data_IF_046032191746
#
_entry.id   IF_046032191746
#
_cell.length_a   1.000
_cell.length_b   1.000
_cell.length_c   1.000
_cell.angle_alpha   90.00
_cell.angle_beta   90.00
_cell.angle_gamma   90.00
#
_symmetry.space_group_name_H-M   'P 1'
#
loop_
_entity.id
_entity.type
_entity.pdbx_description
1 polymer ?
#
# COMPACT_ATOMS: atom_id res chain seq x y z
N UNK A 1 8.48 23.05 10.52
CA UNK A 1 7.52 23.75 8.98
C UNK A 1 8.29 22.97 7.94
N UNK A 2 7.27 22.23 7.07
CA UNK A 2 8.01 21.79 5.63
C UNK A 2 8.24 22.83 4.50
N UNK A 3 9.04 23.00 3.81
CA UNK A 3 9.02 23.32 2.84
C UNK A 3 8.22 22.61 1.41
N UNK A 4 7.45 23.84 1.01
CA UNK A 4 6.75 23.03 -0.14
C UNK A 4 7.32 23.68 -1.40
N UNK A 5 7.94 22.20 -2.52
CA UNK A 5 8.16 22.99 -3.76
C UNK A 5 7.10 22.44 -4.98
N UNK A 6 6.50 23.36 -5.58
CA UNK A 6 5.47 22.94 -6.49
C UNK A 6 6.48 22.65 -8.05
N UNK A 7 6.14 21.79 -8.33
CA UNK A 7 6.60 21.09 -9.89
C UNK A 7 5.86 21.41 -10.73
N UNK A 8 6.27 20.49 -12.39
CA UNK A 8 4.98 19.74 -12.97
C UNK A 8 6.03 18.59 -12.94
N UNK A 9 5.28 17.49 -13.58
CA UNK A 9 5.70 16.40 -13.80
C UNK A 9 5.03 15.96 -15.01
N UNK A 10 5.64 14.54 -15.44
CA UNK A 10 5.13 14.02 -16.74
C UNK A 10 5.46 12.18 -16.32
N UNK A 11 5.60 11.97 -14.97
CA UNK A 11 5.35 10.76 -14.33
C UNK A 11 4.48 9.98 -15.02
N UNK A 12 5.02 8.80 -15.09
CA UNK A 12 4.15 7.36 -16.47
C UNK A 12 3.50 6.86 -15.03
N UNK A 13 2.08 6.51 -15.01
CA UNK A 13 1.61 5.17 -14.26
C UNK A 13 2.87 4.17 -14.22
N UNK A 14 2.59 3.04 -13.56
CA UNK A 14 3.50 2.19 -13.36
C UNK A 14 2.50 0.99 -12.41
N UNK A 15 2.78 0.08 -12.36
CA UNK A 15 2.79 -1.21 -10.93
C UNK A 15 3.95 -1.64 -10.17
N UNK A 16 3.84 -2.28 -9.92
CA UNK A 16 5.04 -3.14 -8.62
C UNK A 16 6.22 -2.75 -9.32
N UNK A 17 7.23 -2.51 -8.47
CA UNK A 17 8.63 -2.05 -8.85
C UNK A 17 9.09 -3.54 -8.55
N UNK A 18 9.31 -4.13 -9.33
CA UNK A 18 10.33 -5.81 -9.53
C UNK A 18 11.87 -5.44 -9.65
N UNK A 19 12.88 -5.42 -9.07
CA UNK A 19 14.19 -5.53 -9.28
C UNK A 19 14.40 -6.59 -10.29
N UNK A 20 15.67 -6.44 -11.46
CA UNK A 20 15.70 -7.36 -12.70
C UNK A 20 17.06 -8.32 -12.15
N UNK A 21 18.04 -7.77 -11.15
CA UNK A 21 18.62 -8.61 -10.17
C UNK A 21 17.96 -9.51 -9.87
N UNK A 22 17.16 -9.28 -9.07
CA UNK A 22 16.43 -10.22 -7.98
C UNK A 22 14.75 -10.22 -7.73
N UNK A 23 14.23 -10.54 -8.93
CA UNK A 23 12.43 -10.55 -9.07
C UNK A 23 11.89 -10.65 -7.46
N UNK A 24 12.18 -9.92 -6.72
CA UNK A 24 11.13 -10.27 -5.27
C UNK A 24 10.18 -9.02 -5.76
N UNK A 25 8.83 -9.97 -5.10
CA UNK A 25 7.29 -9.14 -4.85
C UNK A 25 6.50 -10.59 -4.41
N UNK A 26 5.84 -9.55 -3.41
CA UNK A 26 4.89 -10.38 -2.58
C UNK A 26 3.32 -9.65 -2.77
N UNK A 27 3.54 -8.90 -3.43
CA UNK A 27 2.00 -8.19 -3.21
C UNK A 27 1.03 -8.78 -4.72
N UNK A 28 0.56 -9.65 -3.80
CA UNK A 28 -0.31 -10.51 -4.98
C UNK A 28 -0.73 -9.57 -5.99
N UNK A 29 -1.76 -8.91 -6.02
CA UNK A 29 -2.70 -8.15 -6.61
C UNK A 29 -2.10 -6.92 -7.84
N UNK A 30 -1.86 -6.56 -8.81
CA UNK A 30 -1.64 -5.62 -9.84
C UNK A 30 -2.38 -4.31 -8.91
N UNK A 31 -1.66 -3.20 -9.06
CA UNK A 31 -1.71 -1.81 -9.30
C UNK A 31 -1.38 -0.39 -10.09
N UNK A 32 -2.06 0.38 -9.91
CA UNK A 32 -1.55 1.49 -10.65
C UNK A 32 -1.21 2.61 -9.70
N UNK A 33 0.59 2.54 -9.17
CA UNK A 33 0.96 3.07 -7.99
C UNK A 33 1.00 4.91 -8.34
N UNK A 34 0.24 5.78 -7.27
CA UNK A 34 0.16 6.93 -7.87
C UNK A 34 0.26 7.71 -6.77
N UNK A 35 1.30 8.52 -7.31
CA UNK A 35 2.14 9.05 -5.88
C UNK A 35 1.91 11.15 -6.27
N UNK A 36 1.15 11.58 -5.70
CA UNK A 36 0.63 13.40 -6.33
C UNK A 36 2.28 14.04 -5.67
N UNK A 37 2.70 13.23 -4.43
CA UNK A 37 3.40 13.91 -3.89
C UNK A 37 4.94 13.07 -3.59
N UNK A 38 6.21 13.80 -3.36
CA UNK A 38 7.07 13.18 -2.92
C UNK A 38 8.08 14.19 -1.89
N UNK A 39 8.01 13.25 -0.84
CA UNK A 39 7.95 13.71 0.75
C UNK A 39 6.88 13.38 1.38
N UNK A 40 6.89 13.62 2.49
CA UNK A 40 5.56 13.14 3.29
C UNK A 40 5.68 14.47 4.69
N UNK A 41 5.06 14.88 5.20
CA UNK A 41 4.60 16.16 6.30
C UNK A 41 4.61 14.92 7.66
N UNK A 42 4.44 13.51 7.76
CA UNK A 42 3.56 12.94 8.64
C UNK A 42 5.16 12.96 9.59
N UNK A 43 6.05 12.81 8.83
CA UNK A 43 7.62 12.89 9.93
C UNK A 43 8.05 11.88 10.20
N UNK A 44 7.41 10.70 9.98
CA UNK A 44 8.05 8.98 10.44
C UNK A 44 9.73 8.97 10.24
N UNK A 45 10.89 9.37 11.05
CA UNK A 45 12.35 8.71 10.88
C UNK A 45 12.45 7.17 10.61
N UNK A 46 11.70 6.35 10.72
CA UNK A 46 11.41 4.95 9.75
C UNK A 46 11.49 5.01 8.70
N UNK A 47 10.82 5.76 7.66
CA UNK A 47 10.33 5.85 6.64
C UNK A 47 11.34 5.65 5.57
N UNK A 48 10.38 4.06 4.92
CA UNK A 48 11.63 3.49 3.76
C UNK A 48 11.81 4.58 2.83
N UNK A 49 10.79 5.87 2.34
CA UNK A 49 10.67 6.46 1.17
C UNK A 49 11.82 7.65 1.13
N UNK A 50 12.91 8.01 2.34
CA UNK A 50 13.75 8.87 2.83
C UNK A 50 14.82 8.21 1.84
N UNK A 51 15.27 7.08 1.89
CA UNK A 51 16.16 6.37 1.27
C UNK A 51 15.86 6.53 -0.94
N UNK A 52 14.85 6.48 -0.59
CA UNK A 52 14.47 6.74 -2.19
C UNK A 52 15.38 8.09 -3.28
N UNK A 53 15.53 7.73 -4.70
CA UNK A 53 16.60 8.85 -4.87
C UNK A 53 15.56 10.17 -5.69
N UNK A 54 16.39 11.19 -5.74
CA UNK A 54 16.20 12.00 -6.30
C UNK A 54 15.38 13.02 -5.82
N UNK A 55 13.96 13.62 -5.68
CA UNK A 55 13.05 14.55 -4.69
C UNK A 55 13.50 13.83 -3.10
N UNK A 56 13.41 12.92 -3.02
CA UNK A 56 13.29 11.84 -2.02
C UNK A 56 14.63 12.23 -0.94
N UNK A 57 15.75 12.20 -2.04
CA UNK A 57 16.88 12.61 -1.18
C UNK A 57 17.19 14.20 -0.63
N UNK A 58 16.28 15.47 -1.82
CA UNK A 58 16.22 16.48 -1.09
C UNK A 58 15.28 16.19 0.31
N UNK A 59 14.16 15.92 0.17
CA UNK A 59 12.78 15.84 1.32
C UNK A 59 14.06 14.92 2.52
N UNK A 60 14.70 14.37 2.70
CA UNK A 60 15.64 13.73 3.79
C UNK A 60 16.51 14.53 4.38
N UNK A 61 17.14 15.14 3.34
CA UNK A 61 18.53 16.67 3.63
C UNK A 61 17.90 17.72 3.99
N UNK A 62 17.12 17.89 3.36
CA UNK A 62 16.41 19.51 3.73
C UNK A 62 14.97 19.70 4.00
N UNK A 63 13.99 18.51 4.49
CA UNK A 63 12.30 18.92 4.22
C UNK A 63 11.61 19.24 3.35
N UNK A 64 12.15 19.41 2.42
CA UNK A 64 11.34 20.08 0.96
C UNK A 64 10.59 18.76 0.56
N UNK A 65 8.95 19.29 0.48
CA UNK A 65 8.51 18.42 -0.30
C UNK A 65 7.75 19.00 -1.38
N UNK A 66 7.89 18.17 -2.09
CA UNK A 66 7.64 18.32 -3.79
C UNK A 66 5.61 17.74 -4.19
N UNK A 67 5.38 18.90 -4.72
CA UNK A 67 4.11 18.60 -4.97
C UNK A 67 4.06 18.94 -6.53
N UNK A 68 3.35 18.08 -6.98
CA UNK A 68 3.08 17.61 -8.52
C UNK A 68 1.95 18.40 -9.19
N UNK A 69 1.74 19.60 -8.84
CA UNK A 69 0.27 20.77 -9.00
C UNK A 69 -0.48 19.93 -10.83
N UNK A 70 0.21 19.51 -11.69
CA UNK A 70 -0.77 19.14 -12.82
C UNK A 70 -0.18 17.70 -13.21
N UNK A 71 -0.23 16.52 -11.78
CA UNK A 71 -0.22 15.42 -12.01
C UNK A 71 -1.68 14.99 -12.24
N UNK A 72 -2.62 15.44 -11.90
CA UNK A 72 -3.71 14.81 -11.84
C UNK A 72 -4.25 15.10 -13.13
N UNK A 73 -4.14 16.07 -14.33
CA UNK A 73 -4.27 16.08 -15.65
C UNK A 73 -3.20 14.91 -16.38
N UNK A 74 -2.08 14.91 -15.93
CA UNK A 74 -1.52 13.79 -16.45
C UNK A 74 -1.47 12.55 -16.25
N UNK A 75 -2.83 11.89 -14.94
CA UNK A 75 -3.36 10.76 -14.76
C UNK A 75 -4.31 10.46 -15.66
N UNK A 76 -4.92 11.27 -15.37
CA UNK A 76 -6.29 11.68 -16.70
C UNK A 76 -6.25 11.16 -18.17
N UNK A 77 -5.09 11.68 -18.43
CA UNK A 77 -4.57 12.02 -19.56
C UNK A 77 -4.35 10.44 -20.28
N UNK A 78 -2.91 9.45 -19.18
CA UNK A 78 -2.86 8.14 -19.25
C UNK A 78 -4.10 7.17 -19.25
N UNK A 79 -5.32 7.95 -17.96
CA UNK A 79 -5.64 6.43 -18.35
C UNK A 79 -7.13 6.37 -19.23
N UNK A 80 -7.19 8.03 -19.94
CA UNK A 80 -7.93 8.10 -21.06
C UNK A 80 -7.48 7.26 -22.33
N UNK A 81 -6.35 7.02 -22.03
CA UNK A 81 -5.47 6.28 -23.42
C UNK A 81 -5.31 4.51 -23.09
N UNK A 82 -5.86 4.15 -22.24
CA UNK A 82 -6.22 2.76 -21.75
C UNK A 82 -7.31 1.98 -22.10
N UNK A 83 -7.41 0.94 -22.79
CA UNK A 83 -8.52 -0.16 -21.93
C UNK A 83 -8.24 -1.22 -21.45
N UNK A 84 -7.35 -1.07 -20.74
CA UNK A 84 -6.97 -1.81 -19.57
C UNK A 84 -6.70 -1.01 -18.44
N UNK A 85 -6.98 -1.61 -17.26
CA UNK A 85 -6.77 -0.80 -15.86
C UNK A 85 -6.45 -1.84 -14.55
N UNK A 86 -5.83 -1.32 -13.70
CA UNK A 86 -5.96 -2.27 -12.22
C UNK A 86 -6.28 -1.63 -11.55
N UNK A 87 -6.71 -1.64 -10.26
CA UNK A 87 -7.36 -0.51 -9.16
C UNK A 87 -5.76 0.00 -9.07
N UNK A 88 -6.32 1.73 -8.57
CA UNK A 88 -5.11 2.81 -8.27
C UNK A 88 -4.65 2.66 -7.07
N UNK A 89 -3.47 2.48 -6.72
CA UNK A 89 -2.81 2.95 -5.00
C UNK A 89 -2.56 4.00 -5.26
N UNK A 90 -3.18 4.82 -4.52
CA UNK A 90 -2.77 6.28 -3.86
C UNK A 90 -1.81 6.00 -2.69
N UNK A 91 -0.73 6.72 -2.97
CA UNK A 91 0.45 7.33 -2.25
C UNK A 91 0.87 6.30 -1.56
N UNK A 92 1.33 5.04 -2.15
CA UNK A 92 2.09 3.82 -1.59
C UNK A 92 3.56 4.52 -1.10
N UNK A 93 3.76 5.47 -1.21
CA UNK A 93 5.45 6.26 -0.81
C UNK A 93 5.56 7.10 0.05
N UNK A 94 4.30 7.65 0.42
CA UNK A 94 3.43 9.37 0.90
C UNK A 94 2.28 9.13 1.58
N UNK A 95 1.62 9.62 2.61
CA UNK A 95 0.42 9.52 2.96
C UNK A 95 -0.08 10.78 1.81
N UNK A 96 -1.75 10.45 1.64
CA UNK A 96 -2.50 10.99 0.85
C UNK A 96 -2.86 12.18 1.24
N UNK A 97 -3.41 12.04 2.68
CA UNK A 97 -4.18 13.30 3.91
C UNK A 97 -2.86 14.04 4.19
N UNK A 98 -1.84 14.19 4.12
CA UNK A 98 -0.98 14.87 5.06
C UNK A 98 -1.26 16.17 4.65
N UNK A 99 -0.62 17.05 5.82
CA UNK A 99 -0.98 18.77 5.67
C UNK A 99 -1.32 19.42 4.29
N UNK A 100 -0.84 19.52 3.35
CA UNK A 100 -0.39 20.42 1.92
C UNK A 100 -2.11 19.42 1.51
N UNK A 101 -2.37 18.52 1.57
CA UNK A 101 -3.38 17.72 1.10
C UNK A 101 -4.92 19.01 1.41
N UNK A 102 -4.78 19.73 2.81
CA UNK A 102 -6.06 20.39 2.85
C UNK A 102 -5.88 21.28 1.99
N UNK A 103 -5.13 22.24 1.72
CA UNK A 103 -4.98 23.11 0.59
C UNK A 103 -4.89 22.59 -1.44
N UNK A 104 -3.98 21.89 -1.57
CA UNK A 104 -4.04 21.31 -3.15
C UNK A 104 -5.00 20.05 -3.61
N UNK A 105 -5.55 19.17 -2.37
CA UNK A 105 -6.64 18.77 -2.74
C UNK A 105 -6.27 17.81 -3.83
N UNK A 106 -4.91 16.98 -4.58
CA UNK A 106 -4.61 16.01 -5.84
C UNK A 106 -4.88 15.26 -5.20
N UNK A 107 -5.17 14.65 -4.40
CA UNK A 107 -5.12 13.08 -4.02
C UNK A 107 -6.63 12.84 -3.68
N UNK A 108 -7.46 14.03 -3.72
CA UNK A 108 -9.13 14.01 -4.07
C UNK A 108 -9.08 14.37 -5.28
N UNK A 109 -8.26 15.06 -6.60
CA UNK A 109 -8.47 15.06 -7.87
C UNK A 109 -8.17 13.67 -8.27
N UNK A 110 -7.06 13.04 -7.94
CA UNK A 110 -7.04 11.70 -8.27
C UNK A 110 -7.82 10.74 -8.15
N UNK A 111 -8.70 10.56 -7.12
CA UNK A 111 -10.14 10.21 -6.76
C UNK A 111 -11.35 9.91 -7.41
N UNK A 112 -11.38 11.57 -7.85
CA UNK A 112 -12.48 11.96 -8.46
C UNK A 112 -12.09 11.28 -10.36
N UNK A 113 -10.95 11.22 -10.87
CA UNK A 113 -10.49 10.53 -12.16
C UNK A 113 -10.85 9.45 -11.98
N UNK A 114 -9.87 8.52 -11.13
CA UNK A 114 -10.24 7.06 -11.16
C UNK A 114 -12.11 6.43 -10.89
N UNK A 115 -12.99 7.14 -10.42
CA UNK A 115 -14.05 6.86 -10.35
C UNK A 115 -15.08 7.57 -10.85
N UNK A 116 -14.31 8.89 -12.28
CA UNK A 116 -15.33 9.18 -13.33
C UNK A 116 -15.02 8.08 -14.43
N UNK A 117 -13.97 6.96 -14.49
CA UNK A 117 -13.59 6.27 -15.37
C UNK A 117 -14.35 5.11 -14.92
N UNK A 118 -14.99 4.85 -13.73
CA UNK A 118 -14.99 3.69 -13.19
C UNK A 118 -14.20 2.31 -13.04
N UNK A 119 -12.78 3.15 -12.57
CA UNK A 119 -11.82 2.39 -12.16
C UNK A 119 -11.66 1.84 -10.71
N UNK A 120 -11.35 1.34 -9.65
CA UNK A 120 -11.68 1.30 -8.43
C UNK A 120 -10.46 2.26 -7.55
N UNK A 121 -10.30 2.92 -6.81
CA UNK A 121 -9.19 3.19 -5.64
C UNK A 121 -8.67 3.02 -4.65
N UNK A 122 -7.63 2.72 -4.28
CA UNK A 122 -7.20 2.24 -2.67
C UNK A 122 -5.57 3.77 -2.23
N UNK A 123 -5.89 3.72 -0.77
CA UNK A 123 -5.27 4.27 -0.08
C UNK A 123 -4.98 3.71 1.19
N UNK A 124 -3.65 4.18 1.55
CA UNK A 124 -3.10 3.95 2.97
C UNK A 124 -2.77 5.09 3.54
N UNK A 125 -3.15 5.45 4.80
CA UNK A 125 -3.18 6.66 5.76
C UNK A 125 -2.71 6.10 7.04
N UNK A 126 -1.95 7.23 7.72
CA UNK A 126 -1.56 7.33 9.18
C UNK A 126 -2.45 9.04 9.73
N UNK A 127 -2.79 9.25 9.01
CA UNK A 127 -3.89 10.42 8.81
C UNK A 127 -5.50 10.31 8.88
N UNK A 128 -6.22 11.35 9.72
CA UNK A 128 -7.57 11.48 9.22
C UNK A 128 -7.73 11.54 8.28
N UNK A 129 -9.11 10.75 7.67
CA UNK A 129 -9.80 10.73 6.30
C UNK A 129 -10.81 11.92 6.04
N UNK A 130 -10.35 12.83 5.00
CA UNK A 130 -11.32 13.32 4.68
C UNK A 130 -12.70 13.12 4.07
N UNK A 131 -13.75 13.62 5.05
CA UNK A 131 -15.19 13.56 4.78
C UNK A 131 -15.28 13.28 3.22
N UNK A 132 -15.15 13.96 2.77
CA UNK A 132 -15.62 14.28 0.95
C UNK A 132 -14.85 13.20 0.40
N UNK A 133 -13.76 12.15 0.71
CA UNK A 133 -13.13 11.28 0.43
C UNK A 133 -14.18 9.95 0.59
N UNK A 134 -13.94 10.10 2.23
CA UNK A 134 -15.62 8.95 2.38
C UNK A 134 -16.46 9.02 1.40
N UNK A 135 -17.38 9.85 1.26
CA UNK A 135 -18.64 10.33 0.22
C UNK A 135 -18.26 10.14 -1.52
N UNK A 136 -16.86 10.37 -1.27
CA UNK A 136 -17.07 9.75 -2.98
C UNK A 136 -16.93 8.66 -3.56
N UNK A 137 -15.89 7.86 -2.08
CA UNK A 137 -15.72 6.24 -2.64
C UNK A 137 -16.89 5.36 -1.84
N UNK A 138 -18.01 5.86 -1.64
CA UNK A 138 -18.86 4.83 -0.43
C UNK A 138 -19.49 4.61 -1.14
N UNK A 139 -20.16 3.05 -1.54
CA UNK A 139 -20.81 2.59 -2.59
C UNK A 139 -22.16 2.96 -2.02
N UNK A 140 -23.37 3.18 -3.28
CA UNK A 140 -25.03 3.71 -3.14
C UNK A 140 -26.03 2.09 -3.38
N UNK A 141 -26.75 2.76 -2.77
CA UNK A 141 -27.80 1.27 -2.90
C UNK A 141 -28.19 1.59 -4.33
N UNK A 142 -28.26 2.35 -4.95
CA UNK A 142 -28.67 2.65 -6.40
C UNK A 142 -27.33 2.87 -7.11
N UNK A 143 -26.94 2.48 -6.80
CA UNK A 143 -25.43 2.37 -8.07
C UNK A 143 -25.56 1.22 -8.79
N UNK A 144 -25.17 1.08 -9.95
CA UNK A 144 -25.22 -0.10 -11.01
C UNK A 144 -24.37 -1.36 -10.23
N UNK A 145 -24.50 -2.22 -10.77
CA UNK A 145 -23.95 -3.63 -10.03
C UNK A 145 -22.57 -3.68 -10.59
N UNK A 146 -21.61 -3.05 -11.61
CA UNK A 146 -20.59 -2.72 -12.33
C UNK A 146 -20.10 -1.60 -11.39
N UNK A 147 -20.47 -0.91 -10.43
CA UNK A 147 -19.62 0.27 -9.73
C UNK A 147 -18.33 -0.48 -9.44
N UNK A 148 -17.73 0.25 -9.34
CA UNK A 148 -16.13 0.10 -9.40
C UNK A 148 -15.91 0.85 -7.72
N UNK A 149 -17.10 1.27 -6.77
CA UNK A 149 -17.04 1.41 -5.50
C UNK A 149 -17.33 0.60 -4.72
N UNK A 150 -17.48 -0.70 -5.16
CA UNK A 150 -17.76 -1.66 -4.38
C UNK A 150 -15.84 -2.68 -4.01
N UNK A 151 -15.30 -2.48 -5.00
CA UNK A 151 -13.57 -2.83 -5.31
C UNK A 151 -13.18 -1.34 -4.63
N UNK A 152 -13.67 -0.43 -4.04
CA UNK A 152 -12.48 0.93 -3.29
C UNK A 152 -12.45 0.72 -1.42
N UNK A 153 -11.19 0.97 -1.75
CA UNK A 153 -11.48 0.32 0.59
C UNK A 153 -10.01 1.02 0.73
N UNK A 154 -9.81 1.43 2.32
CA UNK A 154 -9.60 1.96 2.50
C UNK A 154 -8.29 1.26 3.50
N UNK A 155 -6.92 1.92 3.93
CA UNK A 155 -6.33 0.74 4.69
C UNK A 155 -5.48 2.55 5.98
N UNK A 156 -5.39 1.41 7.18
CA UNK A 156 -5.25 2.28 8.11
C UNK A 156 -3.84 1.84 8.91
N UNK A 157 -2.92 2.66 8.83
CA UNK A 157 -1.47 2.51 9.29
C UNK A 157 -1.93 2.77 11.32
N UNK A 158 -1.79 1.32 11.82
CA UNK A 158 -1.59 1.43 13.47
C UNK A 158 -0.49 0.43 14.23
N UNK A 159 0.13 1.59 14.45
CA UNK A 159 1.50 0.82 15.31
C UNK A 159 1.30 0.42 16.78
N UNK A 160 0.91 1.19 17.14
CA UNK A 160 0.32 1.21 18.63
C UNK A 160 -0.57 1.82 19.64
N UNK A 161 -1.52 0.80 20.62
CA UNK A 161 -2.34 1.71 20.99
C UNK A 161 -2.30 2.83 22.42
N UNK A 162 -0.92 2.81 22.32
CA UNK A 162 -0.12 4.29 23.47
C UNK A 162 0.09 5.27 22.52
N UNK A 163 -1.24 6.25 22.30
CA UNK A 163 -0.68 8.13 21.92
C UNK A 163 0.69 8.47 22.20
N UNK A 164 1.16 8.37 23.08
CA UNK A 164 2.61 8.97 23.81
C UNK A 164 4.17 8.05 22.32
N UNK A 165 4.07 6.99 22.42
CA UNK A 165 4.69 6.48 21.62
C UNK A 165 3.91 6.70 20.22
N UNK A 166 3.13 6.81 19.62
CA UNK A 166 2.05 7.22 18.37
C UNK A 166 3.08 8.49 18.16
N UNK A 167 2.82 9.07 18.72
CA UNK A 167 3.79 10.95 19.47
C UNK A 167 5.20 10.79 18.83
N UNK A 168 5.50 9.62 18.95
CA UNK A 168 7.18 9.50 18.70
C UNK A 168 7.44 9.15 17.10
N UNK A 169 6.31 7.97 17.14
CA UNK A 169 7.05 7.19 15.86
C UNK A 169 6.02 7.87 14.68
N UNK A 170 4.85 8.49 14.69
CA UNK A 170 4.34 9.37 13.94
C UNK A 170 3.55 10.69 14.24
N UNK A 171 4.94 11.72 14.49
CA UNK A 171 4.57 12.71 15.07
C UNK A 171 3.54 13.67 14.83
N UNK A 172 2.91 13.65 13.26
CA UNK A 172 2.07 14.79 12.92
C UNK A 172 1.25 13.35 12.08
N UNK A 173 0.80 12.09 12.27
CA UNK A 173 -0.12 11.72 12.01
C UNK A 173 -1.23 11.79 13.44
N UNK A 174 -2.55 11.26 12.39
CA UNK A 174 -3.82 11.39 13.23
C UNK A 174 -3.59 10.58 14.57
N UNK A 175 -4.28 10.63 15.81
CA UNK A 175 -3.53 10.24 17.37
C UNK A 175 -4.44 8.53 16.97
N UNK A 176 -4.28 7.74 17.71
CA UNK A 176 -4.77 6.59 18.11
C UNK A 176 -6.02 6.16 18.09
N UNK A 177 -6.82 7.07 18.79
CA UNK A 177 -8.33 6.77 18.52
C UNK A 177 -9.04 7.15 17.31
N UNK A 178 -8.35 8.34 16.37
CA UNK A 178 -8.57 9.03 15.60
C UNK A 178 -8.56 7.86 14.27
N UNK A 179 -7.29 7.06 14.75
CA UNK A 179 -7.04 5.91 13.90
C UNK A 179 -8.06 4.46 13.76
N UNK A 180 -8.58 4.76 14.77
CA UNK A 180 -9.84 3.53 14.67
C UNK A 180 -11.11 3.74 14.54
N UNK A 181 -11.09 5.36 14.62
CA UNK A 181 -12.35 6.15 13.84
C UNK A 181 -12.30 5.94 12.44
N UNK A 182 -11.19 5.62 11.96
CA UNK A 182 -11.30 6.05 10.97
C UNK A 182 -11.83 4.44 9.98
N UNK A 183 -11.22 3.81 11.18
CA UNK A 183 -11.66 1.93 10.40
C UNK A 183 -13.13 1.98 10.17
N UNK A 184 -13.60 2.31 11.81
CA UNK A 184 -15.36 2.47 12.01
C UNK A 184 -15.87 3.41 10.69
N UNK A 185 -15.52 4.56 10.46
CA UNK A 185 -15.90 5.72 9.46
C UNK A 185 -16.44 4.94 8.33
N UNK A 186 -14.92 3.98 7.71
CA UNK A 186 -15.07 3.09 6.44
C UNK A 186 -16.07 2.04 6.62
N UNK A 187 -15.94 1.43 7.37
CA UNK A 187 -16.68 0.26 7.44
C UNK A 187 -18.44 0.94 7.71
N UNK A 188 -18.88 1.58 8.57
CA UNK A 188 -20.28 2.26 8.94
C UNK A 188 -20.54 2.66 7.01
N UNK A 189 -19.69 3.06 6.44
CA UNK A 189 -20.66 3.59 4.70
C UNK A 189 -20.16 2.26 3.76
N UNK A 190 -19.90 1.22 4.02
CA UNK A 190 -19.91 -0.23 3.49
C UNK A 190 -18.59 -0.32 2.45
N UNK A 191 -17.78 0.44 2.88
CA UNK A 191 -16.12 0.69 2.41
C UNK A 191 -15.39 -0.49 3.22
N UNK A 192 -14.40 -1.54 2.42
CA UNK A 192 -13.82 -2.20 3.03
C UNK A 192 -12.57 -1.57 3.75
N UNK A 193 -12.20 -2.06 5.32
CA UNK A 193 -10.90 -1.33 5.99
C UNK A 193 -9.99 -2.40 6.24
N UNK A 194 -8.82 -2.14 6.10
CA UNK A 194 -7.56 -2.95 6.18
C UNK A 194 -7.18 -2.26 7.23
N UNK A 195 -6.43 -2.45 8.47
CA UNK A 195 -5.92 -2.14 9.59
C UNK A 195 -4.35 -2.99 9.75
N UNK A 196 -3.16 -1.93 9.41
CA UNK A 196 -1.85 -2.15 8.98
C UNK A 196 -1.33 -2.00 10.10
N UNK A 197 -0.76 -2.69 11.17
CA UNK A 197 0.34 -3.03 11.85
C UNK A 197 2.00 -3.03 10.91
N UNK A 198 2.14 -1.98 10.02
CA UNK A 198 3.13 -2.13 9.13
C UNK A 198 3.91 -0.60 9.35
N UNK A 199 5.08 -0.30 10.33
CA UNK A 199 5.78 -1.99 10.79
C UNK A 199 5.81 -1.74 12.52
N UNK A 200 5.85 -2.86 12.52
CA UNK A 200 5.85 -3.52 13.96
C UNK A 200 7.60 -3.36 14.05
N UNK A 201 7.67 -2.35 15.28
CA UNK A 201 9.45 -2.18 16.07
C UNK A 201 9.52 -3.29 17.35
N UNK A 202 10.60 -3.79 16.86
CA UNK A 202 11.07 -4.95 17.75
C UNK A 202 10.96 -4.31 18.97
N UNK A 203 10.66 -4.71 20.40
CA UNK A 203 11.11 -4.62 21.92
C UNK A 203 9.86 -3.39 21.99
N UNK A 204 9.78 -2.64 20.93
CA UNK A 204 9.01 -1.03 21.25
C UNK A 204 7.47 -1.19 21.21
N UNK A 205 6.81 -1.95 19.89
CA UNK A 205 5.23 -1.85 19.51
C UNK A 205 5.23 -3.65 19.23
N UNK A 206 6.23 -4.48 19.73
CA UNK A 206 5.73 -5.94 19.16
C UNK A 206 5.50 -7.01 20.29
N UNK A 207 4.98 -5.94 21.97
CA UNK A 207 4.62 -6.81 22.91
C UNK A 207 3.10 -7.14 22.53
N UNK A 208 2.91 -8.45 23.26
CA UNK A 208 1.62 -9.54 22.84
C UNK A 208 0.57 -9.06 23.21
N UNK A 209 0.38 -8.06 24.00
CA UNK A 209 -0.57 -7.27 24.63
C UNK A 209 -0.95 -5.83 23.49
N UNK A 210 0.19 -5.16 23.26
CA UNK A 210 -0.28 -4.20 22.11
C UNK A 210 -0.50 -4.67 20.94
N UNK A 211 -0.24 -5.91 20.09
CA UNK A 211 -0.46 -6.13 19.05
C UNK A 211 -1.64 -6.82 19.09
N UNK A 212 -2.06 -7.37 20.18
CA UNK A 212 -3.50 -8.10 20.56
C UNK A 212 -4.70 -6.96 20.63
N UNK A 213 -4.29 -5.89 21.47
CA UNK A 213 -5.44 -4.86 21.46
C UNK A 213 -5.30 -4.23 20.18
N UNK A 214 -4.54 -3.86 19.43
CA UNK A 214 -4.57 -3.84 18.01
C UNK A 214 -5.58 -4.52 17.06
N UNK A 215 -5.26 -5.52 16.75
CA UNK A 215 -6.46 -6.39 16.47
C UNK A 215 -7.72 -6.48 16.56
N UNK A 216 -7.74 -6.46 17.99
CA UNK A 216 -9.21 -6.57 18.86
C UNK A 216 -9.98 -4.90 18.37
N UNK A 217 -10.00 -4.19 18.92
CA UNK A 217 -9.71 -3.15 18.48
C UNK A 217 -10.29 -2.41 16.82
N UNK A 218 -9.49 -2.90 16.12
CA UNK A 218 -9.70 -3.21 15.18
C UNK A 218 -11.21 -3.80 14.09
N UNK A 219 -10.61 -4.89 14.63
CA UNK A 219 -12.19 -5.81 14.25
C UNK A 219 -13.56 -5.35 14.89
N UNK A 220 -13.27 -4.75 16.37
CA UNK A 220 -14.43 -4.21 16.51
C UNK A 220 -15.45 -2.52 16.05
N UNK A 221 -13.96 -2.31 15.52
CA UNK A 221 -14.49 -1.17 14.43
C UNK A 221 -14.35 -1.60 13.00
N UNK A 222 -14.57 -2.69 12.44
CA UNK A 222 -14.95 -3.23 11.71
C UNK A 222 -14.37 -3.63 10.47
N UNK A 223 -12.61 -3.89 10.87
CA UNK A 223 -11.59 -4.02 10.25
C UNK A 223 -12.24 -5.52 9.73
N UNK A 224 -11.62 -5.61 8.30
CA UNK A 224 -12.04 -7.14 7.67
C UNK A 224 -10.65 -7.93 7.34
N UNK A 225 -10.14 -7.13 7.46
CA UNK A 225 -8.56 -7.81 7.24
C UNK A 225 -6.93 -6.89 7.98
N UNK A 226 -6.24 -8.11 8.73
CA UNK A 226 -4.68 -7.37 9.05
C UNK A 226 -3.59 -7.53 8.24
N UNK A 227 -2.75 -6.62 8.00
CA UNK A 227 -1.55 -6.66 7.20
C UNK A 227 -0.56 -6.40 7.89
N UNK A 228 0.69 -7.09 8.24
CA UNK A 228 1.65 -6.49 9.18
C UNK A 228 3.13 -6.75 8.77
N UNK A 229 4.23 -6.19 8.83
CA UNK A 229 5.15 -6.00 9.06
C UNK A 229 6.35 -6.02 9.46
N UNK A 230 7.77 -6.67 10.19
CA UNK A 230 8.60 -6.07 11.00
C UNK A 230 9.18 -4.91 10.19
N UNK A 231 9.64 -3.90 11.28
CA UNK A 231 10.54 -2.54 10.43
C UNK A 231 11.51 -3.21 9.50
N UNK A 232 12.01 -2.98 8.36
CA UNK A 232 12.66 -3.09 7.11
C UNK A 232 12.96 -1.63 7.16
N UNK A 233 15.03 -1.48 7.39
CA UNK A 233 15.66 -0.36 7.18
C UNK A 233 16.22 -0.13 6.06
N UNK A 234 16.21 0.26 4.86
CA UNK A 234 17.18 1.03 3.93
C UNK A 234 18.03 0.79 4.02
N UNK A 235 18.85 0.71 3.86
CA UNK A 235 20.77 0.49 4.05
C UNK A 235 21.13 2.17 4.19
N UNK A 236 20.25 2.49 2.95
CA UNK A 236 21.12 4.29 2.91
C UNK A 236 20.42 4.75 4.58
N UNK A 237 19.71 4.02 5.10
CA UNK A 237 19.36 5.49 6.30
C UNK A 237 19.52 4.84 7.67
N UNK A 238 20.21 3.58 7.71
CA UNK A 238 20.44 2.86 8.40
C UNK A 238 20.72 3.47 9.92
N UNK A 239 21.65 3.75 9.46
CA UNK A 239 22.24 4.81 11.07
C UNK A 239 21.52 6.12 11.31
N UNK A 240 20.62 6.62 10.32
CA UNK A 240 19.88 7.42 10.65
C UNK A 240 18.25 6.46 11.15
N UNK A 241 18.13 5.79 11.35
CA UNK A 241 16.87 5.11 11.94
C UNK A 241 17.51 4.62 13.22
N UNK A 242 18.75 4.23 13.36
CA UNK A 242 19.11 3.46 14.82
C UNK A 242 19.73 4.80 15.62
N UNK A 243 19.99 5.56 15.26
CA UNK A 243 20.08 7.05 16.20
C UNK A 243 18.96 7.80 16.67
N UNK A 244 17.86 7.51 15.88
CA UNK A 244 16.61 7.88 16.10
C UNK A 244 16.14 7.27 17.14
N UNK A 245 16.38 5.65 16.97
CA UNK A 245 16.15 4.62 18.13
C UNK A 245 17.02 4.87 19.24
N UNK A 246 17.84 5.04 19.69
CA UNK A 246 18.85 5.33 20.65
C UNK A 246 18.28 6.97 21.48
N UNK A 247 17.96 8.00 20.29
CA UNK A 247 17.43 9.12 20.83
C UNK A 247 16.79 9.14 22.13
N UNK A 248 15.16 8.26 21.21
CA UNK A 248 13.83 8.21 22.03
C UNK A 248 14.12 7.00 22.90
N UNK A 249 14.53 5.89 22.44
CA UNK A 249 14.46 4.29 23.73
C UNK A 249 15.25 4.23 24.02
N UNK A 250 16.94 5.17 24.05
CA UNK A 250 17.93 4.80 25.01
C UNK A 250 19.54 4.03 24.26
N UNK A 251 20.07 3.81 24.83
CA UNK A 251 21.58 3.20 24.56
C UNK A 251 21.42 1.65 24.47
N UNK A 252 20.16 0.81 25.53
CA UNK A 252 20.25 -0.40 25.43
C UNK A 252 19.59 -1.28 24.21
N UNK A 253 18.50 -0.52 23.61
CA UNK A 253 17.31 -0.84 22.66
C UNK A 253 17.91 -0.55 21.34
N UNK A 254 19.39 0.38 21.22
CA UNK A 254 19.84 0.40 20.00
C UNK A 254 21.03 -0.68 19.87
N UNK A 255 21.44 -1.21 21.02
CA UNK A 255 22.46 -2.28 20.57
C UNK A 255 21.37 -3.77 20.66
N UNK A 256 20.21 -3.81 21.21
CA UNK A 256 19.45 -4.74 20.77
C UNK A 256 19.41 -4.92 19.26
N UNK A 257 18.51 -3.69 18.48
CA UNK A 257 18.74 -3.54 17.35
C UNK A 257 19.90 -4.00 16.68
N UNK A 258 21.02 -3.63 16.82
CA UNK A 258 22.09 -4.06 15.99
C UNK A 258 22.20 -5.06 16.54
N UNK A 259 21.99 -5.71 17.25
CA UNK A 259 22.29 -7.71 17.43
C UNK A 259 21.00 -8.13 16.71
N UNK A 260 20.16 -7.43 16.77
CA UNK A 260 18.85 -8.07 15.87
C UNK A 260 19.11 -8.42 14.57
N UNK A 261 19.02 -7.18 13.95
CA UNK A 261 19.21 -6.32 12.55
C UNK A 261 20.85 -6.94 11.64
N UNK A 262 20.38 -7.90 11.38
CA UNK A 262 21.51 -9.00 10.46
C UNK A 262 21.17 -9.29 8.97
N UNK A 263 19.96 -9.30 8.60
CA UNK A 263 19.18 -9.80 7.52
C UNK A 263 19.30 -8.94 6.71
N UNK A 264 19.93 -9.11 5.20
CA UNK A 264 19.80 -7.93 4.26
C UNK A 264 19.05 -8.92 3.33
N UNK A 265 17.93 -8.28 3.12
CA UNK A 265 16.55 -9.12 2.21
C UNK A 265 16.70 -7.80 0.83
N UNK A 266 17.46 -7.01 0.97
CA UNK A 266 17.02 -5.83 0.13
C UNK A 266 17.21 -4.78 1.02
N UNK A 267 16.86 -4.63 2.20
CA UNK A 267 16.93 -4.00 3.58
C UNK A 267 17.17 -4.72 4.44
N UNK A 268 17.70 -4.21 5.47
CA UNK A 268 18.33 -4.51 6.46
C UNK A 268 16.94 -4.87 7.86
N UNK A 269 16.77 -6.04 7.84
CA UNK A 269 15.65 -6.47 8.88
C UNK A 269 16.53 -7.41 9.48
N UNK A 270 15.43 -7.54 11.27
CA UNK A 270 15.72 -8.57 12.34
C UNK A 270 15.60 -9.91 11.54
N UNK A 271 16.44 -10.47 12.64
CA UNK A 271 16.07 -12.10 12.26
C UNK A 271 14.87 -12.96 12.17
N UNK A 272 15.04 -13.66 11.03
CA UNK A 272 13.91 -14.30 10.57
C UNK A 272 13.29 -15.31 11.69
N UNK A 273 13.78 -15.70 12.84
CA UNK A 273 13.11 -17.00 13.96
C UNK A 273 12.06 -15.46 15.12
N UNK A 274 12.91 -14.10 14.74
CA UNK A 274 12.09 -13.45 15.56
C UNK A 274 10.75 -12.92 15.07
N UNK A 275 11.39 -12.35 13.73
CA UNK A 275 9.95 -12.17 12.74
C UNK A 275 9.09 -13.51 12.56
N UNK A 276 9.31 -14.69 12.52
CA UNK A 276 8.50 -15.77 12.21
C UNK A 276 7.69 -15.66 13.75
N UNK A 277 7.81 -15.33 14.67
CA UNK A 277 7.30 -15.89 15.96
C UNK A 277 6.63 -14.57 16.14
N UNK A 278 6.55 -13.47 15.51
CA UNK A 278 5.62 -12.42 15.64
C UNK A 278 4.53 -12.65 14.71
N UNK A 279 4.53 -13.21 13.72
CA UNK A 279 4.03 -13.24 12.82
C UNK A 279 3.15 -14.58 13.03
N UNK A 280 3.59 -15.64 13.37
CA UNK A 280 2.86 -16.84 13.83
C UNK A 280 1.74 -16.59 14.61
N UNK A 281 2.00 -15.53 15.84
CA UNK A 281 1.17 -15.08 17.07
C UNK A 281 -0.06 -14.29 16.72
N UNK A 282 0.85 -12.87 15.24
CA UNK A 282 -0.89 -12.41 14.89
C UNK A 282 -1.46 -13.06 14.18
N UNK A 283 -0.63 -14.56 13.04
CA UNK A 283 -1.62 -15.18 12.30
C UNK A 283 -2.71 -16.10 13.42
N UNK A 284 -2.28 -16.57 14.53
CA UNK A 284 -3.52 -17.93 14.84
C UNK A 284 -4.33 -16.34 15.54
N UNK A 285 -3.94 -15.31 16.33
CA UNK A 285 -4.69 -14.20 17.30
C UNK A 285 -5.74 -13.92 15.48
N UNK A 286 -5.75 -13.82 14.36
CA UNK A 286 -6.17 -13.50 13.11
C UNK A 286 -7.72 -14.52 13.50
N UNK A 287 -6.72 -15.64 13.10
CA UNK A 287 -7.73 -16.98 12.82
C UNK A 287 -8.87 -17.01 13.84
N UNK A 288 -8.07 -16.95 15.39
CA UNK A 288 -9.46 -17.21 16.13
C UNK A 288 -10.13 -16.38 15.91
N UNK A 289 -9.98 -15.20 15.98
CA UNK A 289 -10.79 -13.77 15.27
C UNK A 289 -11.46 -13.89 14.44
N UNK A 290 -11.61 -14.73 13.35
CA UNK A 290 -12.21 -14.81 11.85
C UNK A 290 -11.84 -13.32 11.43
N UNK A 291 -10.76 -12.98 11.42
CA UNK A 291 -10.07 -11.48 10.50
C UNK A 291 -8.79 -12.68 9.61
N UNK A 292 -9.31 -12.27 8.12
CA UNK A 292 -8.20 -12.35 7.60
C UNK A 292 -6.88 -11.86 7.72
N UNK A 293 -5.71 -12.37 7.47
CA UNK A 293 -4.41 -11.84 7.54
C UNK A 293 -3.22 -11.90 6.22
N UNK A 294 -2.35 -10.83 6.00
CA UNK A 294 -1.32 -10.81 5.20
C UNK A 294 0.14 -10.11 5.83
N UNK A 295 0.88 -10.93 5.05
CA UNK A 295 2.53 -9.62 5.12
C UNK A 295 2.54 -8.80 4.49
N UNK A 296 3.38 -8.02 4.76
CA UNK A 296 3.50 -6.62 3.60
C UNK A 296 4.89 -6.64 3.18
N UNK A 297 5.81 -7.50 2.30
CA UNK A 297 6.80 -7.61 1.47
C UNK A 297 7.94 -8.26 2.47
N UNK A 298 7.85 -9.27 3.40
CA UNK A 298 8.35 -10.30 4.44
C UNK A 298 8.71 -11.30 3.62
N UNK A 299 10.01 -11.55 3.48
CA UNK A 299 10.99 -12.96 3.29
C UNK A 299 12.00 -13.68 4.06
N UNK A 300 12.13 -14.87 3.89
CA UNK A 300 13.30 -15.51 4.10
C UNK A 300 14.47 -15.78 2.79
N UNK A 301 15.88 -15.33 3.45
CA UNK A 301 16.50 -16.46 2.13
C UNK A 301 16.85 -17.90 2.71
N UNK A 302 16.37 -18.63 1.39
CA UNK A 302 16.45 -19.55 0.95
C UNK A 302 18.11 -20.09 0.75
N UNK A 303 18.48 -19.75 -0.60
CA UNK A 303 20.11 -20.29 -0.73
C UNK A 303 20.59 -19.05 -1.58
N UNK A 304 21.73 -18.64 -1.62
CA UNK A 304 22.59 -17.97 -2.92
C UNK A 304 21.49 -16.85 -2.89
N UNK A 305 20.95 -15.93 -2.15
CA UNK A 305 20.15 -14.33 -2.54
C UNK A 305 19.33 -14.94 -3.11
N UNK A 306 18.46 -16.02 -2.97
CA UNK A 306 17.25 -16.42 -3.16
C UNK A 306 16.16 -16.07 -2.34
N UNK A 307 14.92 -15.31 -2.52
CA UNK A 307 14.05 -14.80 -1.42
C UNK A 307 12.55 -15.71 -1.73
N UNK A 308 11.92 -15.84 -0.54
CA UNK A 308 10.73 -16.26 -0.61
C UNK A 308 9.80 -15.92 0.22
N UNK A 309 9.15 -15.57 -0.23
CA UNK A 309 7.71 -14.78 0.64
C UNK A 309 7.14 -15.37 1.70
N UNK A 310 7.09 -14.70 2.46
CA UNK A 310 6.27 -15.21 3.72
C UNK A 310 4.72 -15.63 3.62
N UNK A 311 4.18 -14.85 3.04
CA UNK A 311 3.20 -15.11 2.68
C UNK A 311 2.33 -16.65 1.57
N UNK A 312 3.37 -16.97 1.51
CA UNK A 312 3.13 -18.98 1.58
C UNK A 312 2.54 -19.38 2.83
N UNK A 313 2.58 -19.04 3.87
CA UNK A 313 2.87 -19.23 4.99
C UNK A 313 1.88 -19.08 5.99
N UNK A 314 2.02 -17.35 5.53
CA UNK A 314 1.25 -16.77 6.73
C UNK A 314 -0.13 -16.30 6.37
N UNK A 315 -0.32 -15.82 4.73
CA UNK A 315 -1.60 -15.17 4.05
C UNK A 315 -2.90 -16.23 4.41
N UNK A 316 -3.96 -15.73 4.83
CA UNK A 316 -5.38 -16.62 5.08
C UNK A 316 -6.13 -16.03 3.72
N UNK A 317 -6.02 -14.86 3.36
CA UNK A 317 -6.77 -14.47 1.80
C UNK A 317 -6.23 -14.98 1.05
N UNK A 318 -6.90 -14.62 -0.40
CA UNK A 318 -6.19 -14.84 -1.87
C UNK A 318 -5.48 -14.03 -2.32
N UNK A 319 -5.38 -13.08 -1.92
CA UNK A 319 -4.45 -11.75 -1.91
C UNK A 319 -3.86 -11.02 -1.05
N UNK A 320 -3.28 -10.50 -1.18
CA UNK A 320 -2.45 -9.32 0.28
C UNK A 320 -3.38 -8.35 0.51
N UNK A 321 -4.17 -7.95 0.03
CA UNK A 321 -5.20 -6.87 0.77
C UNK A 321 -6.48 -7.21 1.20
N UNK A 322 -6.87 -8.55 1.29
CA UNK A 322 -7.80 -9.05 2.17
C UNK A 322 -9.40 -9.02 1.25
N UNK A 323 -9.57 -8.01 0.08
CA UNK A 323 -10.39 -8.08 -0.77
C UNK A 323 -10.05 -8.51 -2.46
N UNK A 324 -10.79 -9.17 -2.77
CA UNK A 324 -11.30 -9.45 -4.61
C UNK A 324 -11.46 -8.33 -5.16
N UNK A 325 -10.18 -8.14 -6.00
CA UNK A 325 -10.55 -7.25 -7.35
C UNK A 325 -10.28 -7.21 -8.57
N UNK A 326 -10.89 -7.75 -9.68
CA UNK A 326 -10.27 -7.56 -10.79
C UNK A 326 -9.72 -6.97 -11.12
N UNK A 327 -9.32 -7.08 -12.88
CA UNK A 327 -8.73 -6.61 -13.48
C UNK A 327 -10.03 -5.74 -14.36
N UNK A 328 -9.97 -4.58 -14.69
CA UNK A 328 -11.29 -3.23 -15.39
C UNK A 328 -10.96 -3.20 -16.88
N UNK A 329 -11.21 -3.18 -17.68
CA UNK A 329 -11.51 -3.48 -19.43
C UNK A 329 -12.49 -2.35 -19.84
N UNK A 330 -12.40 -1.74 -20.84
CA UNK A 330 -13.45 -1.05 -21.74
C UNK A 330 -13.42 -1.30 -22.92
N UNK A 331 -14.26 -0.67 -23.91
CA UNK A 331 -14.51 -1.23 -25.44
C UNK A 331 -13.81 0.46 -25.54
N UNK A 332 -13.25 0.23 -26.65
CA UNK A 332 -12.43 2.01 -27.63
C UNK A 332 -13.15 2.68 -27.53
N UNK A 333 -14.52 2.65 -27.54
CA UNK A 333 -15.33 3.93 -27.49
C UNK A 333 -16.21 4.25 -26.46
N UNK A 334 -16.03 3.58 -25.52
CA UNK A 334 -16.64 3.87 -23.75
C UNK A 334 -15.81 4.22 -23.20
N UNK A 335 -16.43 5.70 -22.41
CA UNK A 335 -15.46 6.25 -21.46
C UNK A 335 -15.15 4.96 -19.89
N UNK A 336 -16.01 4.44 -19.82
CA UNK A 336 -16.15 3.76 -18.44
C UNK A 336 -15.39 2.52 -18.82
N UNK A 337 -14.81 2.12 -17.47
CA UNK A 337 -14.24 0.52 -17.74
C UNK A 337 -15.37 -0.36 -16.55
N UNK A 338 -14.77 -1.74 -16.47
CA UNK A 338 -15.52 -2.21 -16.00
C UNK A 338 -14.86 -3.99 -15.75
N UNK A 339 -15.15 -4.43 -14.41
CA UNK A 339 -14.78 -5.49 -14.27
C UNK A 339 -14.65 -6.63 -15.93
N UNK A 340 -13.44 -7.13 -15.76
CA UNK A 340 -13.39 -8.24 -17.15
C UNK A 340 -13.66 -9.33 -16.62
N UNK A 341 -13.51 -9.82 -15.85
CA UNK A 341 -14.10 -11.21 -15.13
C UNK A 341 -14.32 -10.98 -13.60
N UNK A 342 -15.20 -12.06 -13.07
CA UNK A 342 -14.96 -12.38 -11.89
C UNK A 342 -13.75 -13.15 -11.18
N UNK A 343 -13.08 -12.71 -10.74
CA UNK A 343 -11.68 -12.91 -10.30
C UNK A 343 -10.45 -12.50 -9.01
N UNK A 344 -10.16 -13.08 -8.30
CA UNK A 344 -9.96 -12.68 -7.00
C UNK A 344 -9.07 -11.66 -6.89
N UNK A 345 -8.13 -11.28 -8.06
CA UNK A 345 -7.11 -9.83 -7.99
C UNK A 345 -5.82 -10.66 -7.83
N UNK A 346 -5.78 -11.89 -7.39
CA UNK A 346 -4.45 -12.52 -7.30
C UNK A 346 -3.60 -12.36 -8.43
N UNK A 347 -3.01 -11.37 -9.44
CA UNK A 347 -2.09 -12.35 -10.81
C UNK A 347 -1.03 -12.54 -10.07
N UNK A 348 -0.57 -12.30 -9.19
CA UNK A 348 1.19 -12.79 -9.10
C UNK A 348 0.92 -13.93 -8.60
N UNK A 349 -0.29 -14.74 -8.22
CA UNK A 349 -0.69 -16.17 -8.06
C UNK A 349 -1.58 -16.83 -9.24
N UNK A 350 -2.04 -15.86 -10.34
CA UNK A 350 -3.08 -16.36 -11.20
C UNK A 350 -2.13 -17.67 -11.78
N UNK A 351 -2.98 -18.59 -12.49
CA UNK A 351 -2.36 -19.56 -13.75
C UNK A 351 -3.00 -19.29 -14.93
N UNK A 352 -4.41 -19.10 -14.74
CA UNK A 352 -5.26 -18.32 -16.02
C UNK A 352 -5.66 -17.17 -15.83
N UNK A 353 -5.58 -16.82 -17.08
CA UNK A 353 -6.37 -15.68 -17.26
C UNK A 353 -7.98 -15.18 -17.25
N UNK A 354 -8.12 -15.23 -16.66
CA UNK A 354 -10.09 -15.32 -16.88
C UNK A 354 -10.30 -13.78 -17.28
N UNK A 355 -9.23 -13.10 -17.13
CA UNK A 355 -9.50 -11.64 -17.77
C UNK A 355 -9.09 -11.34 -19.12
N UNK A 356 -8.68 -12.27 -19.41
CA UNK A 356 -7.98 -12.13 -21.13
C UNK A 356 -7.15 -11.77 -21.42
N UNK A 357 -6.14 -11.38 -20.19
CA UNK A 357 -4.85 -10.66 -20.23
C UNK A 357 -3.72 -11.40 -19.49
N UNK A 358 -3.15 -12.51 -20.77
CA UNK A 358 -2.52 -13.99 -20.36
C UNK A 358 -1.20 -13.42 -19.54
N UNK A 359 -0.98 -11.92 -19.48
CA UNK A 359 0.61 -11.12 -18.93
C UNK A 359 0.53 -11.43 -17.53
N UNK A 360 -1.27 -11.29 -17.45
CA UNK A 360 -1.12 -10.88 -15.83
C UNK A 360 -1.16 -11.85 -14.77
N UNK A 361 -1.34 -13.29 -15.60
CA UNK A 361 -1.40 -14.47 -15.50
C UNK A 361 0.41 -14.72 -14.68
N UNK A 362 0.73 -14.47 -13.94
CA UNK A 362 2.19 -14.35 -12.87
C UNK A 362 2.73 -15.74 -12.17
N UNK A 363 1.80 -16.74 -12.20
CA UNK A 363 2.00 -17.75 -11.28
C UNK A 363 3.17 -18.44 -12.35
N UNK A 364 3.45 -18.69 -13.69
CA UNK A 364 4.36 -19.22 -14.68
C UNK A 364 5.68 -18.60 -15.32
N UNK A 365 4.72 -17.00 -15.14
CA UNK A 365 5.92 -16.47 -16.29
C UNK A 365 6.94 -15.67 -15.35
N UNK A 366 6.24 -15.96 -13.22
CA UNK A 366 7.23 -14.67 -12.49
C UNK A 366 6.74 -13.44 -12.34
N UNK A 367 7.40 -12.75 -11.10
CA UNK A 367 6.34 -11.43 -11.03
C UNK A 367 7.01 -10.43 -12.14
N UNK A 368 6.40 -9.57 -12.42
CA UNK A 368 6.32 -8.58 -13.33
C UNK A 368 6.24 -6.85 -12.97
N UNK A 369 7.25 -6.15 -13.31
CA UNK A 369 7.37 -4.63 -13.13
C UNK A 369 6.69 -3.92 -14.46
N UNK A 370 5.38 -4.33 -13.92
CA UNK A 370 4.52 -4.02 -15.42
C UNK A 370 4.67 -1.88 -15.38
N UNK A 371 4.86 -1.14 -16.37
CA UNK A 371 4.92 -0.45 -17.01
C UNK A 371 3.88 0.35 -17.59
N UNK A 372 3.25 1.98 -17.79
CA UNK A 372 2.26 1.89 -18.48
C UNK A 372 2.28 1.68 -20.08
N UNK A 373 3.24 1.37 -20.93
CA UNK A 373 3.68 1.01 -21.83
C UNK A 373 3.84 -0.62 -21.96
N UNK A 374 2.89 -1.57 -21.37
CA UNK A 374 2.83 -2.79 -21.05
C UNK A 374 1.26 -2.80 -20.99
N UNK A 375 0.18 -1.75 -19.98
CA UNK A 375 -1.11 -1.30 -20.26
C UNK A 375 -1.47 -1.08 -21.92
N UNK A 376 -0.61 -0.04 -22.51
CA UNK A 376 -1.62 0.05 -23.35
C UNK A 376 -1.08 -1.42 -24.41
N UNK A 377 0.01 -2.25 -24.49
CA UNK A 377 0.25 -2.97 -25.45
C UNK A 377 -1.18 -3.93 -25.03
N UNK A 378 -1.85 -4.43 -23.35
CA UNK A 378 -2.69 -4.75 -23.05
C UNK A 378 -3.76 -4.58 -24.07
N UNK A 379 -3.88 -2.92 -24.59
CA UNK A 379 -4.98 -2.59 -24.61
C UNK A 379 -5.09 -2.33 -26.40
N UNK A 380 -4.19 -2.73 -27.32
CA UNK A 380 -4.09 -2.74 -28.22
C UNK A 380 -4.21 -4.00 -28.83
N UNK A 381 -3.97 -5.44 -27.94
CA UNK A 381 -4.65 -6.63 -28.13
C UNK A 381 -6.05 -6.70 -28.10
N UNK A 382 -6.41 -6.11 -26.95
CA UNK A 382 -7.95 -6.28 -26.90
C UNK A 382 -8.71 -5.66 -28.01
N UNK A 383 -8.54 -4.82 -28.79
CA UNK A 383 -8.76 -3.98 -30.09
C UNK A 383 -9.24 -5.13 -30.91
N UNK A 384 -8.00 -5.52 -31.39
CA UNK A 384 -7.50 -6.99 -32.17
C UNK A 384 -8.49 -8.05 -32.32
N UNK A 385 -8.87 -8.16 -30.90
CA UNK A 385 -10.15 -9.11 -30.83
C UNK A 385 -11.29 -8.77 -30.56
N UNK A 386 -11.49 -7.55 -30.71
CA UNK A 386 -13.02 -7.11 -31.11
C UNK A 386 -13.71 -6.61 -32.16
N UNK A 387 -12.40 -7.02 -32.51
CA UNK A 387 -12.94 -6.79 -34.69
C UNK A 387 -12.56 -8.26 -35.52
N UNK A 388 -12.46 -9.00 -34.32
CA UNK A 388 -12.25 -10.26 -35.07
C UNK A 388 -13.59 -11.41 -34.70
N UNK A 389 -14.54 -10.81 -34.00
CA UNK A 389 -15.90 -11.43 -33.83
C UNK A 389 -16.67 -10.62 -34.55
#
# INVERSE_FOLDING_TARGET
MYNYIFRTTKKQLHGWYVPEDNPRRECTAERLLINPYNGCSVGCFYCYARALPGNFEEFHKENKIFVFNNFPEVVEEQISSLLVASCGYLSPVTDPFQEIEKKEKLSQKIIKIFLNYNIPIEFITKCEIPKDVIELIKPSFNEPRDSCKKHCFGQISILTVNEELRKILVPHGASVEKLFENIKILSENNIFAVCRIDPIFPYITDSKENLKEIVLRAKDNGAKHIIASVLDIPVKIYDFVLENIKKYFGTSVYYDYKNLYIENIGYINAKLDYRLKIFDYLRNLCDKYDITFALCMEYKIVKDNVFEGLNKIFMSSKNCEGIDIPIYIRKQNEKKFYPAADCDGACLNCENALCGIEELAQKKSGPKGLKLKDYKNFSEKLKYHTLSL
#
